data_IF_183514238916
#
_entry.id   IF_183514238916
#
_cell.length_a   1.000
_cell.length_b   1.000
_cell.length_c   1.000
_cell.angle_alpha   90.00
_cell.angle_beta   90.00
_cell.angle_gamma   90.00
#
_symmetry.space_group_name_H-M   'P 1'
#
loop_
_entity.id
_entity.type
_entity.pdbx_description
1 polymer ?
#
# COMPACT_ATOMS: atom_id res chain seq x y z
N UNK A 1 5.55 1.86 -21.45
CA UNK A 1 4.34 2.37 -20.78
C UNK A 1 3.64 3.21 -20.87
N UNK A 2 2.32 3.43 -20.95
CA UNK A 2 1.82 4.29 -20.70
C UNK A 2 1.38 4.52 -19.25
N UNK A 3 2.14 5.33 -18.33
CA UNK A 3 1.51 5.79 -16.93
C UNK A 3 0.01 7.37 -16.88
N UNK A 4 -0.55 5.79 -16.36
CA UNK A 4 -1.94 6.71 -16.61
C UNK A 4 -2.37 8.13 -14.79
N UNK A 5 -1.28 7.94 -13.89
CA UNK A 5 -1.14 8.96 -13.34
C UNK A 5 0.05 9.64 -13.12
N UNK A 6 -0.06 10.78 -12.86
CA UNK A 6 1.21 12.10 -13.13
C UNK A 6 1.75 12.17 -11.59
N UNK A 7 2.59 13.04 -11.21
CA UNK A 7 2.91 13.63 -10.36
C UNK A 7 1.97 14.62 -9.74
N UNK A 8 1.26 15.14 -10.40
CA UNK A 8 0.24 15.97 -10.13
C UNK A 8 -1.33 15.28 -9.43
N UNK A 9 -1.40 14.47 -9.99
CA UNK A 9 -2.67 13.64 -9.56
C UNK A 9 -2.19 12.99 -8.06
N UNK A 10 -0.84 12.67 -8.05
CA UNK A 10 -0.49 12.11 -6.55
C UNK A 10 -0.48 13.33 -5.36
N UNK A 11 -0.24 14.62 -6.31
CA UNK A 11 -0.13 15.70 -4.90
C UNK A 11 -1.33 16.87 -4.80
N UNK A 12 -2.23 16.64 -5.70
CA UNK A 12 -3.24 16.86 -5.61
C UNK A 12 -4.42 16.11 -4.94
N UNK A 13 -4.20 14.60 -4.92
CA UNK A 13 -4.58 14.10 -3.95
C UNK A 13 -4.08 13.75 -2.50
N UNK A 14 -3.30 13.49 -2.50
CA UNK A 14 -2.28 14.10 -0.70
C UNK A 14 -3.10 15.40 -0.15
N UNK A 15 -2.84 16.94 -1.31
CA UNK A 15 -3.71 18.04 -0.63
C UNK A 15 -4.91 17.85 -0.30
N UNK A 16 -5.91 17.15 -0.99
CA UNK A 16 -7.27 17.12 -1.09
C UNK A 16 -7.56 16.10 0.02
N UNK A 17 -6.96 14.73 0.46
CA UNK A 17 -6.94 14.16 1.64
C UNK A 17 -6.52 14.58 2.95
N UNK A 18 -5.37 16.01 2.87
CA UNK A 18 -4.93 16.33 3.58
C UNK A 18 -5.75 17.43 4.61
N UNK A 19 -6.70 17.89 3.47
CA UNK A 19 -7.87 19.18 3.87
C UNK A 19 -8.92 18.57 3.86
N UNK A 20 -9.18 17.54 3.87
CA UNK A 20 -10.50 16.95 4.07
C UNK A 20 -11.18 16.94 5.40
N UNK A 21 -12.16 17.31 5.78
CA UNK A 21 -12.51 17.28 7.04
C UNK A 21 -12.73 16.30 8.08
N UNK A 22 -12.60 16.30 9.31
CA UNK A 22 -12.85 15.35 10.22
C UNK A 22 -14.32 13.95 9.26
N UNK A 23 -15.85 15.11 9.49
CA UNK A 23 -16.57 14.66 8.74
C UNK A 23 -16.72 14.01 8.01
N UNK A 24 -16.22 14.31 7.09
CA UNK A 24 -15.59 13.70 5.84
C UNK A 24 -14.68 12.56 5.58
N UNK A 25 -13.96 12.67 6.18
CA UNK A 25 -12.79 11.10 6.10
C UNK A 25 -14.13 9.84 7.12
N UNK A 26 -14.80 9.76 7.91
CA UNK A 26 -15.65 8.98 7.68
C UNK A 26 -16.30 8.50 7.17
N UNK A 27 -16.92 9.50 5.87
CA UNK A 27 -16.96 9.35 4.24
C UNK A 27 -16.38 8.28 3.43
N UNK A 28 -15.07 8.95 3.27
CA UNK A 28 -13.68 8.05 2.43
C UNK A 28 -14.01 6.94 3.00
N UNK A 29 -13.92 6.16 4.18
CA UNK A 29 -13.70 4.97 4.65
C UNK A 29 -14.72 4.02 4.33
N UNK A 30 -15.79 4.45 4.69
CA UNK A 30 -17.64 4.11 4.37
C UNK A 30 -17.39 3.28 2.79
N UNK A 31 -16.72 4.77 1.94
CA UNK A 31 -16.82 4.55 0.49
C UNK A 31 -15.91 3.42 -0.07
N UNK A 32 -14.74 3.09 0.27
CA UNK A 32 -13.62 1.76 0.11
C UNK A 32 -14.05 0.39 0.59
N UNK A 33 -15.08 0.52 2.04
CA UNK A 33 -15.79 -0.33 2.62
C UNK A 33 -16.52 -0.69 2.25
N UNK A 34 -17.50 -0.20 0.97
CA UNK A 34 -18.24 -1.03 -0.07
C UNK A 34 -17.82 -1.02 -1.33
N UNK A 35 -16.88 -0.27 -1.68
CA UNK A 35 -16.20 -0.56 -3.18
C UNK A 35 -14.83 -1.65 -2.74
N UNK A 36 -14.50 -1.87 -2.21
CA UNK A 36 -13.12 -2.87 -1.77
C UNK A 36 -13.30 -3.53 -0.63
N UNK A 37 -14.44 -3.98 -0.23
CA UNK A 37 -14.73 -4.43 1.37
C UNK A 37 -13.65 -5.78 1.77
N UNK A 38 -12.76 -6.49 0.53
CA UNK A 38 -11.79 -7.60 0.73
C UNK A 38 -10.67 -6.49 1.11
N UNK A 39 -10.24 -5.50 0.69
CA UNK A 39 -9.19 -5.07 1.24
C UNK A 39 -8.86 -4.51 2.30
N UNK A 40 -10.50 -3.73 2.60
CA UNK A 40 -10.55 -3.18 4.20
C UNK A 40 -10.78 -4.34 4.96
N UNK A 41 -10.88 -5.60 5.17
CA UNK A 41 -10.92 -6.51 5.84
C UNK A 41 -9.18 -6.94 5.94
N UNK A 42 -8.59 -7.40 4.72
CA UNK A 42 -7.37 -7.57 4.87
C UNK A 42 -6.60 -6.62 5.83
N UNK A 43 -6.76 -5.22 5.29
CA UNK A 43 -6.08 -3.88 6.36
C UNK A 43 -6.66 -4.07 7.47
N UNK A 44 -7.65 -4.57 8.30
CA UNK A 44 -8.37 -5.12 9.49
C UNK A 44 -7.38 -6.36 10.09
N UNK A 45 -6.85 -6.81 8.94
CA UNK A 45 -6.08 -8.31 9.64
C UNK A 45 -4.45 -8.36 9.34
N UNK A 46 -4.26 -7.42 9.41
CA UNK A 46 -2.73 -7.44 9.51
C UNK A 46 -1.75 -7.81 10.41
N UNK A 47 -2.14 -8.37 11.59
CA UNK A 47 -2.01 -8.74 12.37
C UNK A 47 -1.98 -10.50 12.38
N UNK A 48 -3.22 -10.43 11.54
CA UNK A 48 -3.66 -12.30 11.59
C UNK A 48 -2.42 -12.65 10.34
N UNK A 49 -1.61 -11.77 9.45
CA UNK A 49 -1.63 -12.04 8.16
C UNK A 49 -0.59 -13.51 8.05
N UNK A 50 -1.30 -14.48 7.14
CA UNK A 50 -0.43 -15.91 7.34
C UNK A 50 1.17 -15.96 6.22
N UNK A 51 1.89 -14.91 6.92
CA UNK A 51 2.91 -15.21 6.98
C UNK A 51 3.76 -15.77 7.59
N UNK A 52 4.24 -16.98 7.07
CA UNK A 52 5.77 -17.99 8.32
C UNK A 52 6.41 -17.37 8.59
N UNK A 53 6.46 -16.80 9.39
CA UNK A 53 7.17 -15.76 10.17
C UNK A 53 6.99 -16.03 11.73
N UNK A 54 8.19 -16.34 12.07
CA UNK A 54 8.74 -17.22 13.55
C UNK A 54 8.39 -16.02 14.83
N UNK A 55 8.01 -14.83 14.67
CA UNK A 55 7.49 -13.92 15.46
C UNK A 55 5.94 -13.21 14.63
N UNK A 56 5.06 -13.05 15.36
CA UNK A 56 3.84 -12.64 15.69
C UNK A 56 4.19 -10.98 15.37
N UNK A 57 3.84 -10.28 13.68
CA UNK A 57 3.61 -9.11 14.00
C UNK A 57 2.80 -8.48 14.56
N UNK A 58 3.15 -7.77 15.17
CA UNK A 58 2.02 -6.79 16.07
C UNK A 58 1.95 -5.08 16.00
N UNK A 59 1.29 -5.01 14.92
CA UNK A 59 1.64 -3.47 14.59
C UNK A 59 0.51 -2.76 15.51
N UNK A 60 0.92 -1.77 16.09
CA UNK A 60 0.78 -0.46 16.94
C UNK A 60 -0.56 0.04 16.49
N UNK A 61 -1.61 0.85 17.15
CA UNK A 61 -2.79 1.58 16.87
C UNK A 61 -2.42 2.78 15.64
N UNK A 62 -1.64 3.51 15.62
CA UNK A 62 -0.87 4.33 15.18
C UNK A 62 -0.21 3.83 14.15
N UNK A 63 0.34 2.84 14.04
CA UNK A 63 1.01 2.00 12.74
C UNK A 63 -0.11 1.79 12.09
N UNK A 64 -0.99 0.96 12.34
CA UNK A 64 -2.11 0.36 11.57
C UNK A 64 -2.84 1.66 10.89
N UNK A 65 -3.18 2.57 11.68
CA UNK A 65 -3.84 3.97 10.87
C UNK A 65 -3.42 4.50 9.96
N UNK A 66 -1.97 4.60 10.21
CA UNK A 66 -0.94 4.97 9.27
C UNK A 66 -0.86 4.15 7.59
N UNK A 67 -1.13 3.18 8.06
CA UNK A 67 -1.04 1.66 6.80
C UNK A 67 -1.93 2.19 6.02
N UNK A 68 -3.43 2.01 6.71
CA UNK A 68 -4.69 2.34 6.49
C UNK A 68 -4.92 3.73 5.63
N UNK A 69 -4.54 4.51 6.21
CA UNK A 69 -4.41 6.36 5.84
C UNK A 69 -3.73 5.99 3.95
N UNK A 70 -2.21 5.56 3.94
CA UNK A 70 -1.92 5.49 2.75
C UNK A 70 -2.40 4.44 1.43
N UNK A 71 -3.07 3.33 2.34
CA UNK A 71 -3.58 2.59 1.34
C UNK A 71 -5.02 3.32 1.15
N UNK A 72 -5.84 3.81 1.50
CA UNK A 72 -7.01 4.28 1.21
C UNK A 72 -6.46 5.76 0.16
N UNK A 73 -5.10 6.55 0.11
CA UNK A 73 -4.92 7.37 -0.58
C UNK A 73 -4.70 6.91 -2.13
N UNK A 74 -3.84 6.13 -1.55
CA UNK A 74 -3.96 4.86 -3.12
C UNK A 74 -5.06 4.94 -3.88
N UNK A 75 -6.09 4.32 -2.87
CA UNK A 75 -7.31 3.94 -3.97
C UNK A 75 -7.82 5.24 -4.34
N UNK A 76 -7.97 6.12 -3.63
CA UNK A 76 -8.26 7.24 -4.20
C UNK A 76 -7.80 7.47 -5.15
N UNK A 77 -6.54 7.57 -5.78
CA UNK A 77 -5.84 8.45 -6.78
C UNK A 77 -6.21 7.55 -7.91
N UNK A 78 -6.09 6.24 -7.45
CA UNK A 78 -6.91 4.73 -8.65
C UNK A 78 -8.30 5.13 -9.24
N UNK A 79 -9.01 5.52 -7.80
CA UNK A 79 -10.27 5.73 -8.04
C UNK A 79 -10.68 7.18 -9.57
N UNK A 80 -10.12 7.64 -9.24
CA UNK A 80 -9.98 9.05 -9.62
C UNK A 80 -9.60 9.34 -11.13
N UNK A 81 -8.33 7.79 -11.49
CA UNK A 81 -7.75 7.76 -12.41
C UNK A 81 -8.87 7.31 -13.94
N UNK A 82 -8.19 7.54 -14.71
CA UNK A 82 -8.94 7.22 -16.51
C UNK A 82 -9.56 6.07 -16.60
N UNK A 83 -8.49 4.76 -15.34
CA UNK A 83 -8.97 3.50 -15.65
C UNK A 83 -9.41 2.95 -14.47
N UNK A 84 -10.71 2.16 -14.78
CA UNK A 84 -11.41 1.73 -13.56
C UNK A 84 -11.05 0.86 -12.72
N UNK A 85 -10.96 1.02 -11.73
CA UNK A 85 -10.46 0.55 -10.58
C UNK A 85 -11.39 -0.72 -10.14
N UNK A 86 -10.75 -2.26 -10.82
CA UNK A 86 -11.63 -2.93 -10.74
C UNK A 86 -11.87 -2.95 -8.76
N UNK A 87 -12.93 -3.95 -8.58
CA UNK A 87 -13.44 -4.58 -6.84
C UNK A 87 -12.14 -5.75 -6.63
N UNK A 88 -11.78 -5.26 -5.84
CA UNK A 88 -10.72 -6.45 -5.30
C UNK A 88 -11.14 -7.64 -4.71
N UNK A 89 -11.14 -9.21 -4.49
CA UNK A 89 -11.55 -9.97 -3.79
C UNK A 89 -10.21 -10.97 -3.19
N UNK A 90 -11.16 -11.28 -2.06
CA UNK A 90 -9.59 -11.43 -1.33
C UNK A 90 -8.52 -13.13 -2.36
N UNK A 91 -9.64 -13.77 -3.12
CA UNK A 91 -8.71 -14.51 -4.28
C UNK A 91 -7.79 -13.53 -4.83
N UNK A 92 -8.14 -12.49 -5.52
CA UNK A 92 -6.55 -11.54 -5.79
C UNK A 92 -5.76 -11.36 -4.84
N UNK A 93 -6.14 -11.13 -3.22
CA UNK A 93 -5.11 -11.05 -2.40
C UNK A 93 -4.34 -12.07 -2.35
N UNK A 94 -4.76 -12.82 -2.06
CA UNK A 94 -3.93 -14.26 -1.88
C UNK A 94 -3.51 -15.01 -3.08
N UNK A 95 -3.55 -14.84 -4.10
CA UNK A 95 -2.73 -15.28 -5.58
C UNK A 95 -1.44 -13.92 -5.29
N UNK A 96 -1.80 -12.55 -5.10
CA UNK A 96 -0.83 -11.57 -4.85
C UNK A 96 0.29 -11.90 -4.14
N UNK A 97 -0.48 -12.46 -2.46
CA UNK A 97 0.43 -13.02 -1.51
C UNK A 97 1.40 -14.42 -1.92
N UNK A 98 0.85 -15.32 -2.47
CA UNK A 98 1.57 -16.25 -3.00
C UNK A 98 2.72 -16.35 -3.85
N UNK A 99 2.47 -15.39 -4.83
CA UNK A 99 3.32 -14.80 -5.87
C UNK A 99 4.98 -14.17 -4.99
N UNK A 100 4.32 -13.33 -4.09
CA UNK A 100 5.45 -12.52 -3.04
C UNK A 100 5.77 -13.14 -1.91
N UNK A 101 5.34 -14.19 -1.55
CA UNK A 101 6.12 -15.04 -0.36
C UNK A 101 7.14 -15.50 -0.17
N UNK A 102 7.60 -16.06 -1.93
CA UNK A 102 9.10 -17.01 -1.88
C UNK A 102 9.92 -16.09 -1.79
N UNK A 103 9.79 -14.89 -2.33
CA UNK A 103 10.66 -13.31 -2.62
C UNK A 103 10.56 -12.58 -1.22
N UNK A 104 9.76 -12.68 -1.14
CA UNK A 104 9.27 -11.64 0.69
C UNK A 104 9.89 -12.20 1.80
N UNK A 105 9.82 -13.84 1.80
CA UNK A 105 10.66 -14.41 3.28
C UNK A 105 12.46 -14.03 2.86
N UNK A 106 12.61 -14.38 1.81
CA UNK A 106 14.05 -13.78 1.58
C UNK A 106 14.31 -12.38 1.96
N UNK A 107 13.37 -11.41 1.32
CA UNK A 107 14.10 -10.15 1.74
C UNK A 107 13.97 -9.54 3.18
N UNK A 108 12.89 -10.22 4.04
CA UNK A 108 12.89 -10.15 5.42
C UNK A 108 14.02 -10.54 5.82
N UNK A 109 14.78 -11.68 5.84
CA UNK A 109 15.85 -12.76 6.39
C UNK A 109 16.75 -11.46 6.12
N UNK A 110 16.88 -11.32 4.92
CA UNK A 110 18.42 -10.15 4.30
C UNK A 110 18.24 -8.87 4.69
N UNK A 111 17.22 -8.33 5.61
CA UNK A 111 17.77 -6.73 6.21
C UNK A 111 17.41 -5.78 5.37
N UNK A 112 16.85 -4.79 5.52
CA UNK A 112 16.34 -3.41 5.90
C UNK A 112 16.97 -2.35 4.23
N UNK A 113 18.41 -2.83 4.27
CA UNK A 113 19.34 -1.93 3.50
C UNK A 113 19.44 -2.70 1.48
N UNK A 114 18.25 -4.03 1.86
CA UNK A 114 18.22 -4.75 0.38
C UNK A 114 16.46 -4.47 0.21
N UNK A 115 16.06 -4.02 0.93
CA UNK A 115 14.32 -3.76 0.62
C UNK A 115 14.61 -2.57 0.09
N UNK A 116 15.57 -1.75 0.22
CA UNK A 116 15.68 -0.05 -0.72
C UNK A 116 15.78 -0.02 -1.94
N UNK A 117 16.77 -1.46 -2.34
CA UNK A 117 17.32 -1.66 -3.77
C UNK A 117 16.29 -2.41 -4.23
N UNK A 118 15.34 -3.21 -3.85
CA UNK A 118 14.28 -4.47 -4.48
C UNK A 118 13.22 -3.36 -4.96
N UNK A 119 13.15 -1.86 -3.71
CA UNK A 119 11.61 -1.50 -4.01
C UNK A 119 12.19 -0.31 -5.19
N UNK A 120 13.35 0.15 -5.45
CA UNK A 120 14.12 0.64 -6.43
C UNK A 120 14.06 0.45 -7.96
N UNK A 121 14.04 -1.21 -8.29
CA UNK A 121 14.07 -2.03 -9.14
C UNK A 121 12.40 -2.43 -9.19
N UNK A 122 11.60 -2.53 -8.62
CA UNK A 122 9.73 -2.36 -8.53
C UNK A 122 9.35 -0.84 -9.24
N UNK A 123 10.11 0.08 -8.79
CA UNK A 123 9.56 1.12 -9.03
C UNK A 123 9.46 1.66 -10.68
N UNK A 124 10.88 1.24 -11.10
CA UNK A 124 11.19 1.23 -12.59
C UNK A 124 10.42 0.14 -13.23
N UNK A 125 10.05 -0.95 -12.72
CA UNK A 125 9.55 -2.27 -13.69
C UNK A 125 7.60 -1.95 -13.17
N UNK A 126 7.32 -1.10 -12.24
CA UNK A 126 6.04 -0.86 -12.00
C UNK A 126 5.03 0.00 -13.31
N UNK A 127 3.80 -0.19 -13.43
CA UNK A 127 2.87 0.43 -14.70
C UNK A 127 2.72 1.53 -14.03
N UNK A 128 2.60 1.76 -12.86
CA UNK A 128 2.56 3.14 -12.42
C UNK A 128 3.61 3.76 -11.78
N UNK A 129 4.69 3.94 -11.80
CA UNK A 129 5.77 4.13 -10.99
C UNK A 129 5.97 5.50 -10.35
N UNK A 130 5.16 6.68 -10.39
CA UNK A 130 4.36 7.80 -9.46
C UNK A 130 3.67 7.54 -8.54
N UNK A 131 2.93 6.34 -8.49
CA UNK A 131 2.06 5.55 -7.28
C UNK A 131 3.39 5.10 -6.53
N UNK A 132 3.95 4.06 -7.02
CA UNK A 132 5.24 3.48 -6.02
C UNK A 132 6.19 4.42 -5.26
N UNK A 133 6.41 5.40 -6.19
CA UNK A 133 7.14 6.23 -5.55
C UNK A 133 6.67 7.02 -4.46
N UNK A 134 4.89 7.37 -4.66
CA UNK A 134 4.62 7.73 -3.78
C UNK A 134 4.62 6.91 -2.11
N UNK A 135 4.38 5.62 -2.23
CA UNK A 135 4.12 4.54 -1.22
C UNK A 135 5.52 4.88 -1.05
N UNK A 136 6.98 4.67 -1.54
CA UNK A 136 8.07 4.67 -0.81
C UNK A 136 8.66 6.32 -0.82
N UNK A 137 7.97 7.07 -0.73
CA UNK A 137 8.52 8.23 0.04
C UNK A 137 7.69 8.72 1.11
N UNK A 138 6.34 7.99 1.23
CA UNK A 138 5.67 7.61 2.52
C UNK A 138 6.55 6.91 3.31
N UNK A 139 7.03 6.11 3.14
CA UNK A 139 7.93 5.30 3.91
C UNK A 139 9.01 5.70 4.34
N UNK A 140 10.01 6.72 3.60
CA UNK A 140 11.34 7.34 3.98
C UNK A 140 10.95 8.39 5.07
N UNK A 141 12.16 8.18 5.89
CA UNK A 141 12.41 9.05 7.45
C UNK A 141 12.76 10.75 6.32
N UNK A 142 11.44 11.33 7.39
CA UNK A 142 11.65 12.44 6.57
C UNK A 142 12.45 13.97 7.67
N UNK A 143 13.07 14.55 6.69
CA UNK A 143 14.35 15.34 7.80
C UNK A 143 13.46 16.60 9.03
N UNK A 144 12.27 17.09 8.38
CA UNK A 144 11.27 17.24 8.87
C UNK A 144 11.06 16.91 10.41
N UNK A 145 10.76 15.37 10.22
CA UNK A 145 9.82 14.77 11.27
C UNK A 145 10.83 13.76 11.12
N UNK A 146 11.45 13.44 12.43
CA UNK A 146 12.11 12.43 12.80
C UNK A 146 11.43 11.22 12.80
N UNK A 147 10.15 11.20 13.25
CA UNK A 147 9.24 10.13 14.03
C UNK A 147 8.29 9.71 12.55
N UNK A 148 8.52 10.09 11.39
CA UNK A 148 7.96 10.13 10.27
C UNK A 148 8.50 8.87 10.05
N UNK A 149 8.12 7.65 8.74
CA UNK A 149 6.50 7.37 8.73
C UNK A 149 6.44 7.19 10.60
N UNK A 150 5.35 6.79 11.14
CA UNK A 150 5.10 6.42 12.45
C UNK A 150 5.39 5.07 12.57
N UNK A 151 5.94 4.17 11.51
CA UNK A 151 6.04 2.84 11.67
C UNK A 151 7.76 2.41 12.32
N UNK A 152 7.66 1.89 13.05
CA UNK A 152 9.04 1.18 13.74
C UNK A 152 9.55 0.38 12.17
N UNK A 153 10.96 0.52 12.29
CA UNK A 153 11.98 0.24 11.32
C UNK A 153 11.96 -1.13 10.57
N UNK A 154 11.84 -1.99 12.37
CA UNK A 154 11.67 -3.56 11.96
C UNK A 154 10.44 -3.80 11.09
N UNK A 155 9.04 -3.19 10.92
CA UNK A 155 7.93 -2.92 10.08
C UNK A 155 8.10 -2.63 8.87
N UNK A 156 8.95 -2.10 8.43
CA UNK A 156 9.08 -1.19 7.63
C UNK A 156 9.17 -2.02 6.10
N UNK A 157 9.98 -3.34 6.18
CA UNK A 157 9.58 -4.39 5.41
C UNK A 157 8.26 -5.03 5.04
N UNK A 158 7.34 -5.05 5.83
CA UNK A 158 6.33 -6.01 6.29
C UNK A 158 5.07 -4.60 5.51
N UNK A 159 5.57 -3.09 5.96
CA UNK A 159 4.40 -2.19 5.79
C UNK A 159 5.03 -1.65 4.13
N UNK A 160 5.99 -2.30 3.73
CA UNK A 160 6.17 -2.07 2.03
C UNK A 160 5.36 -2.94 0.84
N UNK A 161 5.49 -4.28 2.21
CA UNK A 161 4.92 -5.28 1.16
C UNK A 161 3.37 -5.31 0.86
N UNK A 162 2.45 -4.75 2.58
CA UNK A 162 1.45 -4.57 2.73
C UNK A 162 0.88 -3.62 1.26
N UNK A 163 1.46 -2.33 1.38
CA UNK A 163 1.22 -1.52 0.02
C UNK A 163 1.60 -1.97 -1.14
N UNK A 164 2.06 -3.13 -1.70
CA UNK A 164 2.63 -3.95 -2.65
C UNK A 164 1.75 -4.56 -3.37
N UNK A 165 0.93 -5.41 -2.08
CA UNK A 165 -0.21 -6.34 -2.60
C UNK A 165 -1.35 -5.68 -2.66
N UNK A 166 -1.75 -4.57 -1.66
CA UNK A 166 -2.67 -3.37 -2.10
C UNK A 166 -2.83 -2.92 -3.50
N UNK A 167 -1.47 -2.50 -3.73
CA UNK A 167 -1.21 -1.90 -4.83
C UNK A 167 -1.38 -2.65 -6.46
N UNK A 168 -0.55 -4.17 -6.21
CA UNK A 168 -0.74 -5.27 -7.30
C UNK A 168 -2.32 -5.77 -7.31
N UNK A 169 -3.10 -6.23 -6.45
CA UNK A 169 -4.75 -6.31 -6.39
C UNK A 169 -5.37 -5.36 -6.97
N UNK A 170 -4.96 -4.09 -6.73
CA UNK A 170 -5.85 -3.05 -7.38
C UNK A 170 -5.52 -3.43 -9.45
N UNK A 171 -4.41 -3.46 -9.82
CA UNK A 171 -4.35 -3.76 -10.78
C UNK A 171 -4.19 -4.89 -11.55
N UNK A 172 -4.12 -6.20 -10.67
CA UNK A 172 -4.30 -7.46 -11.42
C UNK A 172 -5.90 -7.58 -11.92
N UNK A 173 -6.63 -7.19 -12.01
CA UNK A 173 -7.93 -7.26 -12.33
C UNK A 173 -8.43 -7.07 -13.57
N UNK A 174 -7.05 -7.08 -14.70
CA UNK A 174 -7.38 -6.75 -16.00
C UNK A 174 -6.42 -7.79 -17.07
N UNK A 175 -6.17 -9.33 -16.36
CA UNK A 175 -5.71 -10.52 -16.60
C UNK A 175 -6.28 -11.60 -16.82
N UNK A 176 -7.43 -11.74 -16.65
CA UNK A 176 -8.53 -12.81 -16.73
C UNK A 176 -10.01 -12.12 -17.20
N UNK A 177 -9.76 -12.81 -18.74
CA UNK A 177 -10.23 -12.62 -19.90
C UNK A 177 -9.60 -13.79 -20.77
#
# INVERSE_FOLDING_TARGET
MISYITPKDVSDMMHAVATTPPDDTSYITDQMMKEQPALVEYLFRLDDLPFDLEETIEFSESERDYIFYICIVVWKILSQSTRPTPTVTWSDIFSVIDDYEYNFVRLIKEGSGKVAGAALQMIEEHPEPELLRFITDAMRPRADDPNFPPIRPEYHAIATMVFQIVLTAMFSNGKHN
#
